data_IF_994387128820
#
_entry.id   IF_994387128820
#
_cell.length_a   1.000
_cell.length_b   1.000
_cell.length_c   1.000
_cell.angle_alpha   90.00
_cell.angle_beta   90.00
_cell.angle_gamma   90.00
#
_symmetry.space_group_name_H-M   'P 1'
#
loop_
_entity.id
_entity.type
_entity.pdbx_description
1 polymer ?
#
# COMPACT_ATOMS: atom_id res chain seq x y z
N UNK A 1 -70.35 26.62 -15.38
CA UNK A 1 -70.90 26.34 -16.77
C UNK A 1 -70.44 24.58 -15.90
N UNK A 2 -71.18 23.69 -15.94
CA UNK A 2 -72.29 22.83 -16.04
C UNK A 2 -72.36 21.77 -16.76
N UNK A 3 -72.05 20.35 -16.78
CA UNK A 3 -72.80 19.46 -16.43
C UNK A 3 -72.49 18.31 -17.55
N UNK A 4 -72.87 17.13 -17.42
CA UNK A 4 -73.35 15.91 -16.43
C UNK A 4 -72.79 14.82 -16.76
N UNK A 5 -72.76 13.76 -15.78
CA UNK A 5 -73.63 12.41 -15.17
C UNK A 5 -74.14 11.94 -16.11
N UNK A 6 -73.59 10.52 -16.73
CA UNK A 6 -73.97 9.45 -17.43
C UNK A 6 -73.54 8.19 -16.59
N UNK A 7 -74.01 7.33 -15.67
CA UNK A 7 -74.39 6.57 -15.47
C UNK A 7 -74.91 5.39 -16.11
N UNK A 8 -74.55 4.02 -16.41
CA UNK A 8 -75.14 2.82 -16.75
C UNK A 8 -74.59 1.38 -16.27
N UNK A 9 -74.33 0.68 -15.78
CA UNK A 9 -75.06 0.09 -14.88
C UNK A 9 -74.99 -1.49 -15.79
N UNK A 10 -74.26 -2.82 -15.37
CA UNK A 10 -75.14 -4.36 -15.35
C UNK A 10 -74.29 -5.05 -16.99
N UNK A 11 -73.41 -5.81 -16.10
CA UNK A 11 -73.45 -7.21 -16.93
C UNK A 11 -72.65 -7.82 -16.14
N UNK A 12 -73.19 -8.79 -15.54
CA UNK A 12 -72.49 -10.03 -15.23
C UNK A 12 -72.51 -10.90 -15.64
N UNK A 13 -71.49 -11.94 -16.12
CA UNK A 13 -71.34 -13.00 -16.73
C UNK A 13 -70.55 -13.69 -15.85
N UNK A 14 -71.10 -15.16 -15.52
CA UNK A 14 -69.78 -16.07 -14.65
C UNK A 14 -69.55 -16.91 -16.10
N UNK A 15 -67.94 -17.05 -16.43
CA UNK A 15 -67.84 -18.26 -17.10
C UNK A 15 -66.62 -19.15 -16.16
N UNK A 16 -66.54 -19.98 -16.47
CA UNK A 16 -65.85 -21.29 -15.82
C UNK A 16 -64.44 -20.94 -16.23
N UNK A 17 -63.67 -21.71 -14.87
CA UNK A 17 -62.47 -22.51 -14.85
C UNK A 17 -61.44 -23.15 -16.03
N UNK A 18 -60.89 -22.66 -15.79
CA UNK A 18 -59.41 -23.79 -16.86
C UNK A 18 -58.45 -23.58 -16.30
N UNK A 19 -58.36 -24.84 -15.53
CA UNK A 19 -57.11 -25.19 -14.94
C UNK A 19 -55.91 -25.40 -16.10
N UNK A 20 -54.66 -24.12 -16.50
CA UNK A 20 -53.88 -24.57 -16.99
C UNK A 20 -52.58 -24.24 -16.58
N UNK A 21 -52.16 -25.39 -16.48
CA UNK A 21 -51.13 -26.01 -15.76
C UNK A 21 -49.69 -24.93 -15.75
N UNK A 22 -48.73 -24.86 -14.33
CA UNK A 22 -47.37 -24.28 -14.18
C UNK A 22 -46.17 -25.34 -15.21
N UNK A 23 -46.35 -25.25 -16.23
CA UNK A 23 -45.33 -25.45 -16.79
C UNK A 23 -43.78 -24.31 -15.87
N UNK A 24 -43.30 -25.32 -15.70
CA UNK A 24 -42.04 -25.07 -14.67
C UNK A 24 -40.70 -24.81 -16.02
N UNK A 25 -40.58 -23.46 -15.65
CA UNK A 25 -39.48 -22.90 -16.37
C UNK A 25 -37.86 -23.61 -15.57
N UNK A 26 -37.43 -24.42 -16.61
CA UNK A 26 -36.48 -24.89 -15.91
C UNK A 26 -35.57 -23.71 -15.58
N UNK A 27 -35.14 -23.56 -13.98
CA UNK A 27 -34.61 -22.68 -13.75
C UNK A 27 -32.92 -23.45 -14.41
N UNK A 28 -32.24 -22.72 -15.38
CA UNK A 28 -30.92 -22.56 -16.03
C UNK A 28 -30.66 -21.52 -14.61
N UNK A 29 -30.40 -22.07 -13.06
CA UNK A 29 -29.41 -21.73 -12.55
C UNK A 29 -28.52 -21.35 -12.87
N UNK A 30 -28.26 -20.23 -12.91
CA UNK A 30 -26.40 -19.20 -13.19
C UNK A 30 -25.62 -19.51 -11.79
N UNK A 31 -25.32 -20.99 -11.73
CA UNK A 31 -24.34 -20.92 -10.79
C UNK A 31 -23.06 -20.24 -10.45
N UNK A 32 -23.41 -18.78 -10.33
CA UNK A 32 -22.14 -18.19 -9.83
C UNK A 32 -20.81 -19.21 -9.25
N UNK A 33 -19.97 -19.36 -9.22
CA UNK A 33 -19.40 -19.91 -8.45
C UNK A 33 -18.88 -19.19 -7.72
N UNK A 34 -19.76 -19.50 -6.25
CA UNK A 34 -19.40 -19.19 -4.99
C UNK A 34 -18.28 -20.13 -5.15
N UNK A 35 -17.34 -19.57 -4.99
CA UNK A 35 -15.95 -20.32 -4.09
C UNK A 35 -16.56 -21.33 -2.55
N UNK A 36 -16.52 -22.01 -2.29
CA UNK A 36 -17.08 -22.09 -1.60
C UNK A 36 -16.15 -22.75 -0.62
N UNK A 37 -15.44 -21.44 0.15
CA UNK A 37 -14.50 -20.91 1.09
C UNK A 37 -15.00 -21.60 2.60
N UNK A 38 -14.29 -22.88 2.74
CA UNK A 38 -14.47 -23.27 4.10
C UNK A 38 -14.49 -22.40 5.35
N UNK A 39 -15.50 -22.89 6.42
CA UNK A 39 -15.43 -22.10 7.84
C UNK A 39 -13.87 -21.54 8.20
N UNK A 40 -12.75 -22.71 8.54
CA UNK A 40 -11.69 -22.53 8.72
C UNK A 40 -11.30 -21.33 7.82
N UNK A 41 -10.97 -21.37 6.68
CA UNK A 41 -10.71 -20.47 5.93
C UNK A 41 -10.96 -18.94 5.82
N UNK A 42 -12.57 -19.17 6.07
CA UNK A 42 -13.31 -17.44 6.60
C UNK A 42 -12.96 -17.09 7.68
N UNK A 43 -12.92 -17.97 8.77
CA UNK A 43 -12.10 -17.24 9.98
C UNK A 43 -10.75 -17.13 9.90
N UNK A 44 -9.70 -17.85 9.15
CA UNK A 44 -8.39 -17.78 8.92
C UNK A 44 -7.95 -16.39 8.18
N UNK A 45 -9.16 -15.83 7.44
CA UNK A 45 -9.08 -14.49 6.76
C UNK A 45 -9.57 -13.09 7.66
N UNK A 46 -10.46 -13.51 8.58
CA UNK A 46 -10.70 -12.50 9.51
C UNK A 46 -10.00 -12.33 10.52
N UNK A 47 -9.11 -13.32 11.00
CA UNK A 47 -8.28 -12.83 12.28
C UNK A 47 -6.78 -12.17 11.52
N UNK A 48 -6.77 -13.18 10.45
CA UNK A 48 -5.74 -12.14 9.64
C UNK A 48 -5.56 -10.58 9.05
N UNK A 49 -6.53 -10.46 8.71
CA UNK A 49 -7.15 -9.02 8.27
C UNK A 49 -7.39 -8.11 9.58
N UNK A 50 -7.59 -9.21 11.27
CA UNK A 50 -7.61 -8.23 12.05
C UNK A 50 -6.23 -7.75 12.39
N UNK A 51 -4.99 -8.89 12.67
CA UNK A 51 -4.04 -8.99 12.92
C UNK A 51 -3.27 -7.53 11.88
N UNK A 52 -3.15 -7.25 10.48
CA UNK A 52 -3.18 -6.47 9.85
C UNK A 52 -3.05 -5.19 10.55
N UNK A 53 -4.71 -4.81 10.35
CA UNK A 53 -5.32 -3.48 11.53
C UNK A 53 -4.57 -3.30 12.46
N UNK A 54 -4.28 -4.06 13.35
CA UNK A 54 -3.64 -3.98 14.65
C UNK A 54 -2.07 -4.04 14.60
N UNK A 55 -0.83 -4.76 13.54
CA UNK A 55 0.09 -4.21 13.12
C UNK A 55 0.04 -2.73 12.54
N UNK A 56 -0.57 -2.32 12.21
CA UNK A 56 -0.76 -0.74 11.33
C UNK A 56 -1.05 0.39 12.62
N UNK A 57 -1.23 -0.32 13.74
CA UNK A 57 -1.42 0.52 14.74
C UNK A 57 -0.63 -0.03 15.75
N UNK A 58 0.60 -0.38 15.86
CA UNK A 58 1.37 -0.41 16.15
C UNK A 58 1.29 -1.35 17.53
N UNK A 59 0.24 -2.22 17.50
CA UNK A 59 -0.44 -3.18 18.48
C UNK A 59 0.32 -4.75 18.16
N UNK A 60 1.70 -5.07 18.17
CA UNK A 60 2.15 -6.14 17.60
C UNK A 60 2.23 -7.08 18.59
N UNK A 61 1.31 -7.38 19.74
CA UNK A 61 1.25 -8.10 20.75
C UNK A 61 -0.05 -8.73 20.24
N UNK A 62 -1.05 -8.35 20.24
CA UNK A 62 -2.55 -8.76 19.72
C UNK A 62 -2.11 -8.84 18.16
N UNK A 63 -1.72 -8.43 17.28
CA UNK A 63 -1.59 -8.61 16.05
C UNK A 63 -0.74 -10.46 15.92
N UNK A 64 0.19 -10.86 16.35
CA UNK A 64 0.59 -12.05 16.93
C UNK A 64 -0.85 -12.77 17.72
N UNK A 65 -1.34 -12.38 18.92
CA UNK A 65 -2.63 -13.53 19.46
C UNK A 65 -3.44 -13.58 17.83
N UNK A 66 -3.84 -12.63 16.52
CA UNK A 66 -4.83 -12.76 16.07
C UNK A 66 -4.18 -13.86 14.47
N UNK A 67 -2.73 -13.94 14.53
CA UNK A 67 -2.40 -14.36 14.10
C UNK A 67 -2.35 -16.01 14.37
N UNK A 68 -2.25 -16.40 15.70
CA UNK A 68 -2.45 -17.52 16.20
C UNK A 68 -3.63 -18.25 16.12
N UNK A 69 -4.69 -17.33 15.65
CA UNK A 69 -6.09 -17.68 16.04
C UNK A 69 -6.18 -18.01 14.63
N UNK A 70 -6.09 -17.66 13.69
CA UNK A 70 -5.68 -17.68 11.70
C UNK A 70 -5.09 -18.99 11.67
N UNK A 71 -3.91 -18.83 12.27
CA UNK A 71 -3.22 -20.46 11.72
C UNK A 71 -3.87 -21.28 12.77
N UNK A 72 -4.53 -21.07 13.76
CA UNK A 72 -5.16 -22.65 14.12
C UNK A 72 -6.54 -22.72 13.67
N UNK A 73 -7.24 -22.05 12.90
CA UNK A 73 -7.99 -22.05 11.74
C UNK A 73 -7.98 -23.07 10.66
N UNK A 74 -6.93 -21.90 9.95
CA UNK A 74 -6.08 -23.11 8.89
C UNK A 74 -4.70 -22.66 8.62
N UNK A 75 -3.86 -23.56 9.08
CA UNK A 75 -2.32 -23.93 9.43
C UNK A 75 -1.70 -23.28 8.08
N UNK A 76 -2.34 -23.79 6.87
CA UNK A 76 -1.77 -23.28 5.61
C UNK A 76 -2.12 -22.06 4.88
N UNK A 77 -2.40 -21.07 6.10
CA UNK A 77 -3.24 -19.56 5.19
C UNK A 77 -2.30 -18.95 4.61
N UNK A 78 -1.51 -18.79 3.92
CA UNK A 78 -0.50 -17.79 3.20
C UNK A 78 -0.32 -16.83 3.84
N UNK A 79 -1.29 -15.98 3.69
CA UNK A 79 -1.17 -14.51 4.44
C UNK A 79 -1.50 -14.12 5.60
N UNK A 80 -1.66 -15.17 6.57
CA UNK A 80 -1.30 -15.39 7.90
C UNK A 80 0.37 -14.62 8.09
N UNK A 81 1.00 -15.96 7.69
CA UNK A 81 2.36 -16.41 7.28
C UNK A 81 3.11 -14.86 7.04
N UNK A 82 2.81 -14.61 5.50
CA UNK A 82 2.84 -13.04 5.17
C UNK A 82 2.86 -11.56 6.14
N UNK A 83 1.29 -12.05 6.98
CA UNK A 83 1.55 -10.62 7.86
C UNK A 83 2.36 -10.97 9.07
N UNK A 84 2.33 -12.15 9.61
CA UNK A 84 3.16 -12.84 11.03
C UNK A 84 4.91 -12.26 10.64
N UNK A 85 5.32 -12.45 9.03
CA UNK A 85 6.83 -11.85 8.83
C UNK A 85 6.81 -10.40 9.20
N UNK A 86 5.42 -9.64 8.63
CA UNK A 86 5.33 -8.31 9.07
C UNK A 86 5.97 -7.86 10.13
N UNK A 87 4.81 -8.48 11.32
CA UNK A 87 4.93 -7.93 12.82
C UNK A 87 6.53 -8.66 13.30
N UNK A 88 6.97 -9.61 12.82
CA UNK A 88 8.21 -10.34 13.41
C UNK A 88 9.59 -9.15 12.71
N UNK A 89 8.94 -8.86 11.63
CA UNK A 89 10.38 -7.81 11.17
C UNK A 89 10.39 -6.58 12.16
N UNK A 90 9.07 -6.37 12.29
CA UNK A 90 8.77 -5.03 13.24
C UNK A 90 9.01 -5.10 14.85
N UNK A 91 8.90 -6.28 15.70
CA UNK A 91 9.73 -6.75 16.66
C UNK A 91 11.48 -7.04 16.67
N UNK A 92 11.63 -6.92 15.10
CA UNK A 92 13.69 -7.06 15.29
C UNK A 92 13.74 -8.78 15.38
N UNK A 93 12.72 -9.98 15.23
CA UNK A 93 12.33 -11.09 15.17
C UNK A 93 13.16 -11.36 13.84
N UNK A 94 14.17 -11.06 12.85
CA UNK A 94 14.85 -11.33 12.06
C UNK A 94 14.77 -12.42 11.03
N UNK A 95 15.02 -13.53 12.25
CA UNK A 95 14.95 -14.98 11.61
C UNK A 95 13.72 -15.38 11.63
N UNK A 96 12.82 -15.28 12.14
CA UNK A 96 11.10 -15.89 12.53
C UNK A 96 10.69 -15.01 11.30
N UNK A 97 10.86 -13.72 11.33
CA UNK A 97 10.24 -13.18 9.98
C UNK A 97 10.59 -13.67 8.33
N UNK A 98 12.04 -13.56 8.14
CA UNK A 98 12.68 -14.72 6.63
C UNK A 98 11.97 -15.95 6.66
N UNK A 99 11.65 -16.85 7.93
CA UNK A 99 10.82 -18.04 7.51
C UNK A 99 9.41 -17.82 7.40
N UNK A 100 8.95 -17.22 8.04
CA UNK A 100 7.49 -16.90 7.84
C UNK A 100 7.09 -16.50 6.61
N UNK A 101 8.05 -15.53 5.51
CA UNK A 101 7.97 -15.00 4.37
C UNK A 101 7.94 -15.75 3.56
N UNK A 102 9.03 -16.91 3.56
CA UNK A 102 9.21 -17.96 2.96
C UNK A 102 8.63 -19.26 2.88
N UNK A 103 7.49 -19.28 4.19
CA UNK A 103 6.44 -20.32 4.28
C UNK A 103 5.41 -19.34 3.33
N UNK A 104 5.04 -18.21 3.58
CA UNK A 104 4.11 -17.78 2.69
C UNK A 104 4.09 -17.56 1.42
N UNK A 105 5.70 -17.38 0.89
CA UNK A 105 5.76 -17.77 -0.62
C UNK A 105 5.81 -19.78 -1.09
N UNK A 106 6.14 -20.15 -0.27
CA UNK A 106 5.92 -22.09 -0.58
C UNK A 106 4.45 -21.92 -0.38
N UNK A 107 3.91 -21.72 -0.04
CA UNK A 107 2.40 -22.07 0.06
C UNK A 107 1.56 -21.00 -0.88
N UNK A 108 1.88 -19.98 -1.77
CA UNK A 108 1.30 -19.18 -2.54
C UNK A 108 2.67 -18.93 -3.41
N UNK A 109 3.24 -19.51 -3.86
CA UNK A 109 4.20 -18.82 -5.20
C UNK A 109 3.94 -17.61 -5.79
N UNK A 110 2.80 -17.31 -6.06
CA UNK A 110 2.39 -15.88 -6.98
C UNK A 110 2.02 -14.54 -6.76
N UNK A 111 2.04 -14.79 -4.82
CA UNK A 111 1.01 -13.77 -4.33
C UNK A 111 2.27 -12.26 -4.28
N UNK A 112 1.50 -11.31 -4.79
CA UNK A 112 2.12 -9.87 -5.17
C UNK A 112 2.20 -8.84 -4.00
N UNK A 113 1.55 -9.39 -2.88
CA UNK A 113 1.77 -8.91 -1.46
C UNK A 113 3.07 -9.57 -0.78
N UNK A 114 3.11 -11.18 -0.72
CA UNK A 114 3.95 -11.42 0.40
C UNK A 114 5.22 -11.47 0.01
N UNK A 115 5.39 -11.15 -1.98
CA UNK A 115 6.56 -10.74 -2.61
C UNK A 115 7.20 -9.42 -2.63
N UNK A 116 6.20 -8.44 -1.98
CA UNK A 116 6.44 -7.03 -2.11
C UNK A 116 6.86 -6.78 -0.50
N UNK A 117 6.58 -7.49 0.24
CA UNK A 117 6.84 -7.80 1.54
C UNK A 117 8.01 -8.29 2.13
N UNK A 118 8.09 -9.26 1.35
CA UNK A 118 9.55 -10.06 1.77
C UNK A 118 10.73 -9.37 1.04
N UNK A 119 10.49 -8.47 -0.07
CA UNK A 119 11.47 -7.92 -0.64
C UNK A 119 12.35 -6.50 0.25
N UNK A 120 10.81 -6.03 0.21
CA UNK A 120 11.02 -4.95 1.56
C UNK A 120 11.81 -5.47 2.59
N UNK A 121 11.95 -6.77 3.42
CA UNK A 121 12.55 -7.01 4.70
C UNK A 121 13.81 -7.34 4.24
N UNK A 122 14.34 -7.66 2.90
CA UNK A 122 15.20 -8.31 2.50
C UNK A 122 16.18 -6.74 2.43
N UNK A 123 15.34 -6.03 1.74
CA UNK A 123 16.04 -4.62 1.21
C UNK A 123 16.60 -3.78 2.48
N UNK A 124 16.14 -4.23 3.58
CA UNK A 124 15.92 -3.54 4.57
C UNK A 124 17.20 -4.26 5.61
N UNK A 125 17.83 -5.07 5.09
CA UNK A 125 18.28 -6.34 5.68
C UNK A 125 19.90 -6.46 5.00
N UNK A 126 19.63 -5.33 3.88
CA UNK A 126 21.09 -5.43 3.35
C UNK A 126 21.04 -6.20 1.82
N UNK A 127 19.85 -7.09 1.49
CA UNK A 127 19.91 -7.88 0.44
C UNK A 127 18.97 -7.31 -0.87
N UNK A 128 19.71 -5.79 -1.16
CA UNK A 128 19.25 -5.23 -2.21
C UNK A 128 18.66 -5.90 -3.62
N UNK A 129 19.88 -6.70 -4.15
CA UNK A 129 19.88 -7.62 -5.39
C UNK A 129 18.46 -8.67 -5.34
N UNK A 130 18.69 -8.80 -3.90
CA UNK A 130 17.25 -10.07 -3.77
C UNK A 130 16.34 -9.31 -3.50
N UNK A 131 15.87 -8.26 -3.03
CA UNK A 131 14.36 -7.58 -2.82
C UNK A 131 14.11 -7.06 -4.18
N UNK A 132 15.01 -6.73 -5.32
CA UNK A 132 14.51 -6.23 -6.50
C UNK A 132 13.97 -7.33 -6.87
N UNK A 133 14.36 -9.11 -7.40
CA UNK A 133 13.88 -9.72 -7.73
C UNK A 133 12.37 -10.04 -7.08
N UNK A 134 11.82 -10.06 -5.79
CA UNK A 134 10.63 -10.34 -5.27
C UNK A 134 10.08 -8.80 -5.62
N UNK A 135 10.23 -7.73 -5.80
CA UNK A 135 9.46 -6.31 -6.44
C UNK A 135 9.11 -6.81 -7.79
N UNK A 136 9.79 -7.11 -8.66
CA UNK A 136 9.86 -8.15 -9.82
C UNK A 136 8.85 -9.04 -10.25
N UNK A 137 8.82 -9.89 -9.17
CA UNK A 137 8.12 -10.74 -9.05
C UNK A 137 6.05 -10.25 -8.39
N UNK A 138 6.43 -9.58 -7.90
CA UNK A 138 5.11 -9.15 -7.52
C UNK A 138 4.46 -8.00 -8.62
N UNK A 139 5.41 -7.41 -9.13
CA UNK A 139 4.88 -6.83 -10.58
C UNK A 139 4.63 -7.44 -12.02
N UNK A 140 4.85 -8.66 -12.01
CA UNK A 140 4.20 -9.51 -13.08
C UNK A 140 3.00 -10.18 -13.00
N UNK A 141 2.56 -10.09 -11.87
CA UNK A 141 0.96 -10.28 -11.62
C UNK A 141 0.03 -8.89 -12.24
N UNK A 142 -0.72 -9.09 -13.11
CA UNK A 142 -1.41 -8.09 -13.91
C UNK A 142 -2.44 -7.49 -12.90
N UNK A 143 -2.54 -8.24 -11.97
CA UNK A 143 -3.94 -8.21 -10.87
C UNK A 143 -3.48 -7.61 -9.39
N UNK A 144 -1.82 -7.49 -9.22
CA UNK A 144 -2.11 -6.40 -8.52
C UNK A 144 -2.32 -5.37 -7.98
N UNK A 145 -3.14 -5.58 -6.94
CA UNK A 145 -4.02 -4.38 -6.55
C UNK A 145 -3.73 -2.63 -6.54
N UNK A 146 -2.00 -3.00 -6.09
CA UNK A 146 -1.22 -2.01 -5.41
C UNK A 146 0.27 -1.94 -5.92
N UNK A 147 0.17 -1.97 -7.28
CA UNK A 147 2.01 -1.87 -7.91
C UNK A 147 2.62 -0.80 -7.98
N UNK A 148 1.88 0.20 -7.49
CA UNK A 148 2.87 2.04 -7.26
C UNK A 148 3.43 0.88 -5.78
N UNK A 149 3.42 0.58 -5.31
CA UNK A 149 4.06 0.41 -3.69
C UNK A 149 5.53 -0.46 -4.11
N UNK A 150 4.60 -1.74 -4.81
CA UNK A 150 5.94 -2.57 -5.48
C UNK A 150 7.45 -1.25 -6.32
N UNK A 151 6.81 -0.92 -7.07
CA UNK A 151 7.46 0.22 -7.77
C UNK A 151 8.66 1.21 -6.69
N UNK A 152 7.83 1.90 -5.90
CA UNK A 152 8.46 2.51 -4.75
C UNK A 152 9.54 1.85 -3.99
N UNK A 153 9.31 0.88 -3.57
CA UNK A 153 10.07 -0.07 -2.49
C UNK A 153 10.86 -0.70 -3.53
N UNK A 154 11.22 -0.73 -4.55
CA UNK A 154 12.13 -1.25 -5.77
C UNK A 154 13.05 0.18 -6.13
N UNK A 155 12.88 1.03 -6.04
CA UNK A 155 12.98 2.66 -6.36
C UNK A 155 13.94 3.07 -4.84
N UNK A 156 13.09 2.87 -3.91
CA UNK A 156 14.01 3.50 -2.87
C UNK A 156 15.12 1.96 -2.35
N UNK A 157 14.83 0.81 -2.57
CA UNK A 157 16.18 -0.33 -2.24
C UNK A 157 17.04 -0.14 -3.50
N UNK A 158 16.56 0.20 -4.49
CA UNK A 158 18.09 0.86 -5.74
C UNK A 158 18.59 1.84 -5.36
N UNK A 159 17.98 2.98 -4.91
CA UNK A 159 18.75 4.44 -3.75
C UNK A 159 19.61 3.64 -2.82
N UNK A 160 19.46 2.83 -1.76
CA UNK A 160 20.04 2.35 -1.36
C UNK A 160 21.07 1.19 -1.92
N UNK A 161 20.90 1.00 -2.96
CA UNK A 161 22.15 -0.15 -3.63
C UNK A 161 22.86 0.79 -4.67
N UNK A 162 22.71 2.14 -4.56
CA UNK A 162 23.39 3.24 -5.12
C UNK A 162 23.11 3.28 -6.91
N UNK A 163 22.32 2.33 -7.34
CA UNK A 163 21.67 2.11 -8.45
C UNK A 163 20.74 3.01 -8.95
N UNK A 164 21.27 4.21 -9.49
CA UNK A 164 20.69 5.57 -9.51
C UNK A 164 19.57 5.29 -10.57
N UNK A 165 20.14 4.82 -12.06
CA UNK A 165 19.17 4.51 -12.94
C UNK A 165 17.97 3.65 -12.78
N UNK A 166 18.14 2.39 -11.98
CA UNK A 166 16.93 1.96 -11.54
C UNK A 166 15.92 2.41 -10.73
N UNK A 167 16.82 3.40 -9.86
CA UNK A 167 15.67 4.15 -8.25
C UNK A 167 15.45 5.39 -9.24
N UNK A 168 15.77 5.56 -10.11
CA UNK A 168 14.79 6.72 -11.29
C UNK A 168 13.74 6.17 -11.23
N UNK A 169 14.31 5.07 -12.95
CA UNK A 169 13.24 4.12 -13.30
C UNK A 169 11.63 3.97 -12.01
N UNK A 170 12.04 3.66 -11.30
CA UNK A 170 11.13 2.73 -10.92
C UNK A 170 10.31 3.48 -9.54
N UNK A 171 10.88 5.03 -9.13
CA UNK A 171 10.29 5.74 -8.72
C UNK A 171 9.24 6.32 -9.64
N UNK A 172 10.01 7.01 -11.03
CA UNK A 172 8.65 7.48 -11.99
C UNK A 172 7.68 6.32 -11.96
N UNK A 173 7.66 4.63 -12.23
CA UNK A 173 6.68 4.67 -12.59
C UNK A 173 5.57 4.13 -11.57
N UNK A 174 6.40 4.25 -10.35
CA UNK A 174 5.30 4.74 -9.13
C UNK A 174 4.66 5.94 -9.44
N UNK A 175 4.83 7.16 -9.48
CA UNK A 175 4.46 7.95 -9.95
C UNK A 175 3.32 8.13 -10.76
N UNK A 176 3.48 6.85 -12.37
CA UNK A 176 3.07 6.97 -13.42
C UNK A 176 1.14 6.33 -12.95
N UNK A 177 1.50 5.28 -11.89
CA UNK A 177 0.42 4.32 -11.38
C UNK A 177 -0.43 5.65 -10.22
N UNK A 178 -0.11 6.09 -9.50
CA UNK A 178 -0.25 7.55 -8.74
C UNK A 178 0.92 8.52 -8.04
N UNK A 179 0.27 9.37 -9.23
CA UNK A 179 1.04 10.68 -9.33
C UNK A 179 0.96 11.50 -8.03
N UNK A 180 0.67 11.41 -7.01
CA UNK A 180 0.34 12.12 -5.88
C UNK A 180 1.25 11.65 -4.75
N UNK A 181 1.70 10.30 -5.02
CA UNK A 181 2.61 9.45 -4.08
C UNK A 181 3.88 9.83 -3.64
N UNK A 182 3.85 11.02 -2.05
CA UNK A 182 4.97 11.66 -1.73
C UNK A 182 5.94 11.00 -1.15
N UNK A 183 5.99 9.55 -0.86
CA UNK A 183 7.50 8.94 -0.54
C UNK A 183 7.73 9.11 -1.90
N UNK A 184 7.56 8.49 -3.17
CA UNK A 184 8.41 8.44 -4.35
C UNK A 184 8.65 10.09 -4.83
N UNK A 185 7.74 10.76 -4.97
CA UNK A 185 8.42 12.03 -4.44
C UNK A 185 9.65 12.99 -3.61
N UNK A 186 9.68 12.40 -2.88
CA UNK A 186 10.57 12.86 -2.01
C UNK A 186 11.43 11.75 -2.15
N UNK A 187 11.75 10.86 -2.48
CA UNK A 187 12.66 9.42 -2.74
C UNK A 187 13.52 10.59 -4.28
N UNK A 188 12.53 11.06 -5.05
CA UNK A 188 13.38 11.67 -6.36
C UNK A 188 13.59 12.84 -6.30
N UNK A 189 12.95 13.50 -5.31
CA UNK A 189 13.88 14.90 -4.63
C UNK A 189 15.36 14.50 -3.97
N UNK A 190 15.86 13.69 -2.97
CA UNK A 190 16.64 13.29 -2.87
C UNK A 190 17.75 12.60 -3.81
N UNK A 191 17.02 11.66 -4.61
CA UNK A 191 18.14 11.12 -5.66
C UNK A 191 18.45 12.45 -6.56
N UNK A 192 17.54 13.00 -7.29
CA UNK A 192 17.99 14.52 -7.92
C UNK A 192 19.37 15.30 -7.33
N UNK A 193 19.05 15.46 -5.83
CA UNK A 193 20.18 16.04 -5.18
C UNK A 193 21.03 15.82 -5.02
N UNK A 194 21.46 14.56 -4.59
CA UNK A 194 22.67 13.31 -4.84
C UNK A 194 23.18 13.33 -6.05
N UNK A 195 22.56 13.38 -7.33
CA UNK A 195 22.77 13.10 -8.52
C UNK A 195 23.61 14.75 -9.18
N UNK A 196 23.05 15.70 -8.25
CA UNK A 196 23.70 17.61 -8.63
C UNK A 196 22.63 17.91 -9.65
N UNK A 197 21.39 17.34 -9.77
CA UNK A 197 20.25 17.94 -10.20
C UNK A 197 19.29 18.67 -9.24
N UNK A 198 20.10 20.14 -9.21
CA UNK A 198 19.72 20.51 -8.22
C UNK A 198 18.05 21.38 -8.46
N UNK A 199 17.62 21.36 -9.34
CA UNK A 199 16.57 21.75 -9.79
C UNK A 199 15.65 21.11 -10.15
N UNK A 200 15.98 19.68 -10.46
CA UNK A 200 14.70 18.62 -10.56
C UNK A 200 14.77 18.53 -8.68
N UNK A 201 15.71 18.26 -8.01
CA UNK A 201 15.71 17.70 -6.52
C UNK A 201 14.50 18.91 -6.27
N UNK A 202 14.44 20.36 -6.28
CA UNK A 202 13.82 21.17 -6.04
C UNK A 202 11.81 21.23 -6.45
N UNK A 203 12.38 20.82 -7.96
CA UNK A 203 11.05 20.76 -8.54
C UNK A 203 10.36 19.53 -7.92
N UNK A 204 10.54 18.47 -7.73
CA UNK A 204 10.09 17.16 -7.19
C UNK A 204 9.80 17.20 -5.10
N UNK A 205 10.82 18.28 -4.72
CA UNK A 205 10.35 18.74 -3.11
C UNK A 205 9.06 19.82 -2.99
N UNK A 206 9.18 20.29 -3.90
CA UNK A 206 7.95 21.16 -3.82
C UNK A 206 6.35 20.72 -4.35
N UNK A 207 6.64 19.41 -5.39
CA UNK A 207 5.31 18.75 -5.68
C UNK A 207 4.97 17.61 -4.22
N UNK A 208 6.29 17.30 -3.28
CA UNK A 208 5.90 16.28 -2.41
C UNK A 208 5.72 17.74 -1.42
N UNK A 209 6.10 18.59 -1.29
CA UNK A 209 5.37 19.36 -0.10
C UNK A 209 3.76 20.23 -0.49
N UNK A 210 3.63 20.25 -1.86
CA UNK A 210 1.93 20.63 -2.21
C UNK A 210 1.21 19.52 -1.78
N UNK A 211 1.59 17.84 -2.05
CA UNK A 211 0.89 16.96 -1.85
C UNK A 211 0.69 16.55 -0.14
N UNK A 212 1.91 16.56 0.51
CA UNK A 212 1.98 16.44 1.73
C UNK A 212 0.44 16.84 2.53
N UNK A 213 0.06 16.00 3.65
CA UNK A 213 -1.20 16.33 4.24
C UNK A 213 -0.47 16.18 5.73
N UNK A 214 0.54 15.82 5.96
CA UNK A 214 1.36 16.34 7.22
C UNK A 214 2.45 17.47 7.63
N UNK A 215 2.64 18.18 8.74
CA UNK A 215 3.76 18.81 8.57
C UNK A 215 4.77 18.57 8.54
N UNK A 216 6.34 19.22 8.00
CA UNK A 216 7.62 18.90 7.32
C UNK A 216 8.14 17.95 8.35
N UNK A 217 8.62 16.98 8.65
CA UNK A 217 9.36 16.46 9.56
C UNK A 217 10.99 16.85 9.35
N UNK A 218 11.70 16.83 10.52
CA UNK A 218 12.63 17.17 10.30
C UNK A 218 14.13 16.81 8.83
N UNK A 219 13.74 15.51 8.56
CA UNK A 219 14.58 15.08 7.03
C UNK A 219 14.13 15.93 6.09
N UNK A 220 12.81 16.38 5.89
CA UNK A 220 12.12 17.06 4.82
C UNK A 220 12.79 18.64 5.22
N UNK A 221 12.30 19.16 6.31
CA UNK A 221 13.67 20.42 6.18
C UNK A 221 15.02 20.26 6.07
N UNK A 222 15.67 19.54 6.05
CA UNK A 222 16.90 19.39 5.78
C UNK A 222 17.37 19.15 4.36
N UNK A 223 16.60 18.33 3.99
CA UNK A 223 16.49 18.10 2.14
C UNK A 223 15.74 19.46 2.08
N UNK A 224 15.47 20.07 2.39
CA UNK A 224 15.01 21.32 1.48
C UNK A 224 16.02 22.74 1.83
N UNK A 225 16.82 23.01 3.37
CA UNK A 225 17.57 23.35 2.71
C UNK A 225 19.44 23.00 2.16
N UNK A 226 19.42 21.66 2.19
CA UNK A 226 20.28 21.41 1.25
C UNK A 226 20.21 22.02 -0.17
N UNK A 227 19.16 21.35 -0.65
CA UNK A 227 18.63 22.20 -2.00
C UNK A 227 18.72 23.33 -1.92
N UNK A 228 18.41 24.30 -1.29
CA UNK A 228 18.25 26.00 -1.33
C UNK A 228 19.63 26.19 -1.51
N UNK A 229 20.60 25.45 -0.31
CA UNK A 229 22.04 25.35 -0.26
C UNK A 229 23.05 25.52 -1.59
N UNK A 230 22.26 24.56 -1.81
CA UNK A 230 23.54 24.09 -3.29
C UNK A 230 22.57 24.84 -4.67
N UNK A 231 21.08 25.45 -5.16
CA UNK A 231 21.16 26.15 -5.62
C UNK A 231 21.29 27.53 -5.39
N UNK A 232 22.03 28.31 -4.29
CA UNK A 232 22.33 29.78 -4.00
C UNK A 232 21.45 30.46 -3.03
N UNK A 233 20.23 29.93 -3.50
CA UNK A 233 18.90 31.19 -2.87
C UNK A 233 19.12 30.82 -1.60
N UNK A 234 19.68 31.99 -1.00
CA UNK A 234 20.03 31.99 0.51
C UNK A 234 18.70 32.63 1.19
N UNK A 235 17.83 32.85 0.67
CA UNK A 235 16.39 33.50 1.88
C UNK A 235 15.40 32.12 1.77
N UNK A 236 15.28 31.32 0.71
CA UNK A 236 14.73 30.31 1.09
C UNK A 236 15.64 29.41 1.74
N UNK A 237 16.74 28.88 1.87
CA UNK A 237 17.33 28.75 2.63
C UNK A 237 17.23 28.74 4.28
N UNK A 238 17.49 30.19 4.39
CA UNK A 238 17.18 30.06 5.92
C UNK A 238 16.03 30.19 6.40
N UNK A 239 14.89 30.03 5.22
CA UNK A 239 13.34 29.82 5.67
C UNK A 239 12.95 28.38 6.22
N UNK A 240 13.70 27.67 5.75
CA UNK A 240 13.78 26.24 5.93
C UNK A 240 14.70 25.86 7.59
N UNK A 241 16.02 26.95 7.33
CA UNK A 241 16.53 26.53 8.76
C UNK A 241 16.32 27.05 9.97
N UNK A 242 15.53 27.94 9.78
CA UNK A 242 15.04 28.43 10.66
C UNK A 242 13.71 27.76 11.60
N UNK A 243 12.79 27.07 10.25
CA UNK A 243 11.81 25.82 10.80
C UNK A 243 12.01 24.57 11.40
N UNK A 244 13.74 24.22 10.48
CA UNK A 244 14.30 23.30 11.28
C UNK A 244 14.68 22.89 12.72
N UNK A 245 15.26 24.82 13.17
CA UNK A 245 16.16 24.91 14.28
C UNK A 245 14.54 24.97 15.52
N UNK A 246 13.59 25.47 15.02
CA UNK A 246 12.72 25.98 15.84
C UNK A 246 11.53 24.63 16.15
N UNK A 247 11.60 24.15 15.05
CA UNK A 247 10.24 22.55 15.25
C UNK A 247 10.95 21.65 15.81
N UNK A 248 12.68 21.47 15.99
CA UNK A 248 12.90 20.02 15.86
C UNK A 248 14.35 20.51 16.61
N UNK A 249 14.70 21.15 17.61
CA UNK A 249 15.82 21.87 18.13
C UNK A 249 16.78 20.72 18.34
N UNK A 250 16.46 19.39 18.52
CA UNK A 250 17.54 18.42 19.12
C UNK A 250 17.33 17.30 18.04
N UNK A 251 16.74 17.26 17.24
CA UNK A 251 16.96 16.50 16.04
C UNK A 251 18.66 16.55 15.30
N UNK A 252 19.03 15.10 14.61
CA UNK A 252 20.00 14.90 13.98
C UNK A 252 20.29 15.93 12.73
N UNK A 253 19.35 16.34 12.47
CA UNK A 253 19.23 17.28 10.94
C UNK A 253 19.67 18.72 11.24
N UNK A 254 19.09 19.33 12.60
CA UNK A 254 19.66 20.25 12.89
C UNK A 254 20.96 20.34 13.20
N UNK A 255 21.60 19.26 13.89
CA UNK A 255 22.89 19.46 14.42
C UNK A 255 24.00 18.81 13.09
N UNK A 256 23.12 18.36 12.06
CA UNK A 256 24.10 18.66 10.86
C UNK A 256 24.21 19.43 10.12
N UNK A 257 23.33 20.58 10.04
CA UNK A 257 22.69 22.14 9.58
C UNK A 257 24.09 22.44 10.15
N UNK A 258 24.07 23.03 11.57
CA UNK A 258 24.43 23.54 12.33
C UNK A 258 26.23 23.17 12.20
N UNK A 259 26.65 22.37 12.18
CA UNK A 259 27.93 21.59 11.81
C UNK A 259 28.65 21.70 10.21
N UNK A 260 27.64 21.91 9.52
CA UNK A 260 28.53 22.37 8.48
C UNK A 260 28.51 21.37 7.13
N UNK A 261 27.72 19.80 7.88
CA UNK A 261 28.16 18.84 6.92
C UNK A 261 26.75 18.31 5.92
#
# INVERSE_FOLDING_TARGET
MRFSLGMKVLGISLFASSIAGCVGHPDMGYETPQQNISLGESKAKIHTELAAQYYERGQLGVALEELALALRAKSDYAQAYNVRGLVRMALHEDQQADEDFQYSLRLNGNNPDSHNNYGWFLCKRGKELESIKHFMAALKNPLYSTPERAYLNAGLCSMKASNVKDAEEFLQKALTVQPNMTDALFGLAKLNLNNGDYAGAKSYFLLFKRNSTTPLTAENLWLAVRIERKLGDKAAENTYAVQLRKNFPDARETQLMLYGQ
#
